data_IF_627554550152
#
_entry.id   IF_627554550152
#
_cell.length_a   1.000
_cell.length_b   1.000
_cell.length_c   1.000
_cell.angle_alpha   90.00
_cell.angle_beta   90.00
_cell.angle_gamma   90.00
#
_symmetry.space_group_name_H-M   'P 1'
#
loop_
_entity.id
_entity.type
_entity.pdbx_description
1 polymer ?
#
# COMPACT_ATOMS: atom_id res chain seq x y z
N UNK A 1 -1.71 -73.55 64.32
CA UNK A 1 -0.84 -72.58 63.50
C UNK A 1 -1.89 -72.46 61.74
N UNK A 2 -3.17 -71.47 62.18
CA UNK A 2 -2.92 -70.13 61.12
C UNK A 2 -2.44 -70.23 59.98
N UNK A 3 -3.55 -70.79 58.57
CA UNK A 3 -3.54 -70.55 57.62
C UNK A 3 -4.80 -70.71 56.41
N UNK A 4 -5.68 -69.57 57.01
CA UNK A 4 -6.50 -69.22 56.23
C UNK A 4 -6.28 -67.43 56.33
N UNK A 5 -5.99 -66.77 55.54
CA UNK A 5 -5.92 -65.20 55.92
C UNK A 5 -5.06 -64.93 54.39
N UNK A 6 -4.96 -65.65 53.58
CA UNK A 6 -3.78 -64.94 52.00
C UNK A 6 -4.85 -64.93 50.48
N UNK A 7 -5.84 -65.07 50.52
CA UNK A 7 -6.98 -65.58 48.80
C UNK A 7 -7.59 -63.99 48.86
N UNK A 8 -7.26 -63.20 49.87
CA UNK A 8 -7.97 -61.88 49.82
C UNK A 8 -6.94 -60.67 49.01
N UNK A 9 -6.01 -60.55 50.07
CA UNK A 9 -5.02 -59.32 50.07
C UNK A 9 -4.56 -59.41 48.35
N UNK A 10 -4.61 -60.40 47.50
CA UNK A 10 -4.03 -60.39 46.46
C UNK A 10 -5.18 -59.52 44.98
N UNK A 11 -6.00 -59.45 45.25
CA UNK A 11 -7.30 -58.69 44.52
C UNK A 11 -7.43 -57.72 44.48
N UNK A 12 -7.23 -57.11 45.86
CA UNK A 12 -7.05 -55.50 46.13
C UNK A 12 -5.96 -54.56 45.20
N UNK A 13 -4.83 -54.76 45.18
CA UNK A 13 -3.82 -54.24 44.31
C UNK A 13 -4.57 -54.41 43.03
N UNK A 14 -5.27 -55.13 42.39
CA UNK A 14 -5.87 -55.50 40.87
C UNK A 14 -6.81 -54.52 40.56
N UNK A 15 -7.85 -54.35 41.60
CA UNK A 15 -9.08 -53.81 41.27
C UNK A 15 -8.42 -52.01 41.58
N UNK A 16 -7.35 -51.94 42.62
CA UNK A 16 -7.21 -50.60 42.75
C UNK A 16 -6.30 -50.13 41.04
N UNK A 17 -5.95 -50.98 40.29
CA UNK A 17 -4.54 -50.52 39.08
C UNK A 17 -5.86 -50.05 38.62
N UNK A 18 -7.20 -51.09 38.47
CA UNK A 18 -8.06 -51.22 37.39
C UNK A 18 -9.05 -50.13 37.52
N UNK A 19 -9.08 -49.40 38.73
CA UNK A 19 -9.85 -48.37 38.96
C UNK A 19 -9.25 -46.79 38.41
N UNK A 20 -7.45 -47.05 39.00
CA UNK A 20 -6.72 -45.91 38.24
C UNK A 20 -7.25 -45.84 37.07
N UNK A 21 -7.04 -47.03 36.72
CA UNK A 21 -6.52 -46.80 34.78
C UNK A 21 -8.19 -46.48 34.37
N UNK A 22 -8.99 -46.97 34.88
CA UNK A 22 -10.49 -46.56 34.27
C UNK A 22 -10.58 -45.25 34.83
N UNK A 23 -10.25 -44.70 35.73
CA UNK A 23 -10.25 -43.36 35.94
C UNK A 23 -9.14 -42.23 35.14
N UNK A 24 -8.23 -42.94 34.46
CA UNK A 24 -7.16 -41.93 33.94
C UNK A 24 -8.28 -42.19 32.47
N UNK A 25 -8.54 -42.85 31.87
CA UNK A 25 -9.28 -42.97 30.38
C UNK A 25 -10.57 -42.28 30.74
N UNK A 26 -10.81 -42.30 31.67
CA UNK A 26 -12.21 -41.54 32.05
C UNK A 26 -11.92 -39.81 31.49
N UNK A 27 -10.79 -39.47 32.33
CA UNK A 27 -10.22 -38.33 32.48
C UNK A 27 -9.83 -37.68 31.39
N UNK A 28 -8.87 -38.46 30.41
CA UNK A 28 -8.61 -38.15 29.33
C UNK A 28 -9.68 -38.12 27.84
N UNK A 29 -10.78 -38.74 28.02
CA UNK A 29 -11.28 -38.52 27.05
C UNK A 29 -12.75 -37.61 27.64
N UNK A 30 -12.52 -37.27 28.75
CA UNK A 30 -13.70 -35.83 29.59
C UNK A 30 -12.31 -34.37 28.81
N UNK A 31 -11.30 -34.78 29.17
CA UNK A 31 -9.73 -33.98 28.80
C UNK A 31 -10.11 -33.53 27.25
N UNK A 32 -9.83 -34.49 26.47
CA UNK A 32 -9.75 -34.45 25.11
C UNK A 32 -11.07 -33.67 24.48
N UNK A 33 -12.44 -34.36 25.39
CA UNK A 33 -13.90 -33.90 24.52
C UNK A 33 -13.50 -31.92 24.96
N UNK A 34 -13.35 -31.44 25.94
CA UNK A 34 -13.56 -29.93 26.65
C UNK A 34 -12.50 -29.16 25.75
N UNK A 35 -11.19 -29.96 25.30
CA UNK A 35 -10.32 -29.64 24.30
C UNK A 35 -10.69 -28.83 22.90
N UNK A 36 -11.35 -29.88 22.55
CA UNK A 36 -12.43 -29.93 20.83
C UNK A 36 -13.52 -29.00 21.15
N UNK A 37 -14.14 -28.96 22.53
CA UNK A 37 -15.22 -27.68 22.23
C UNK A 37 -14.37 -26.36 22.77
N UNK A 38 -13.24 -25.89 23.05
CA UNK A 38 -12.50 -25.27 23.60
C UNK A 38 -12.08 -24.71 22.08
N UNK A 39 -11.26 -25.01 21.52
CA UNK A 39 -10.85 -25.30 20.06
C UNK A 39 -12.13 -24.85 18.99
N UNK A 40 -12.95 -25.30 19.06
CA UNK A 40 -14.22 -25.36 18.47
C UNK A 40 -15.46 -23.61 18.89
N UNK A 41 -15.26 -23.56 20.19
CA UNK A 41 -15.46 -21.91 20.41
C UNK A 41 -14.53 -20.87 19.67
N UNK A 42 -13.15 -21.14 20.09
CA UNK A 42 -12.16 -20.43 19.19
C UNK A 42 -12.11 -19.88 17.75
N UNK A 43 -13.05 -20.96 17.45
CA UNK A 43 -13.26 -21.03 15.82
C UNK A 43 -14.00 -20.40 15.52
N UNK A 44 -14.94 -20.54 16.08
CA UNK A 44 -16.38 -19.63 15.63
C UNK A 44 -16.14 -18.32 16.31
N UNK A 45 -15.10 -18.10 17.20
CA UNK A 45 -15.19 -16.46 17.33
C UNK A 45 -14.39 -15.87 16.48
N UNK A 46 -13.46 -16.78 15.94
CA UNK A 46 -12.74 -16.12 14.48
C UNK A 46 -13.88 -16.09 13.62
N UNK A 47 -14.64 -16.55 12.95
CA UNK A 47 -15.43 -16.95 12.26
C UNK A 47 -16.28 -15.14 12.20
N UNK A 48 -16.89 -14.95 13.13
CA UNK A 48 -17.53 -14.25 13.86
C UNK A 48 -16.79 -12.41 13.52
N UNK A 49 -15.64 -12.64 14.05
CA UNK A 49 -14.60 -11.56 13.32
C UNK A 49 -14.61 -11.52 11.98
N UNK A 50 -14.19 -12.41 10.94
CA UNK A 50 -14.27 -12.23 9.96
C UNK A 50 -15.98 -12.12 9.24
N UNK A 51 -16.61 -12.36 9.19
CA UNK A 51 -18.41 -11.71 9.01
C UNK A 51 -17.96 -10.69 9.73
N UNK A 52 -17.71 -10.07 10.70
CA UNK A 52 -17.87 -8.33 11.00
C UNK A 52 -17.38 -7.29 9.86
N UNK A 53 -15.43 -8.03 9.58
CA UNK A 53 -14.77 -7.48 8.37
C UNK A 53 -15.26 -7.39 7.27
N UNK A 54 -16.64 -8.68 6.74
CA UNK A 54 -16.83 -8.46 5.15
C UNK A 54 -17.88 -7.31 5.40
N UNK A 55 -18.31 -7.53 6.71
CA UNK A 55 -19.73 -6.76 6.56
C UNK A 55 -19.38 -5.16 6.94
N UNK A 56 -17.80 -4.64 7.35
CA UNK A 56 -17.69 -3.46 6.94
C UNK A 56 -17.25 -3.15 5.60
N UNK A 57 -16.36 -4.02 4.54
CA UNK A 57 -16.29 -4.15 3.33
C UNK A 57 -17.52 -3.78 2.45
N UNK A 58 -18.72 -4.62 2.83
CA UNK A 58 -19.61 -4.26 2.07
C UNK A 58 -20.21 -2.88 2.49
N UNK A 59 -20.48 -2.78 3.33
CA UNK A 59 -20.53 -1.52 3.98
C UNK A 59 -20.31 -0.28 3.06
N UNK A 60 -19.01 -0.58 3.01
CA UNK A 60 -17.48 0.49 2.38
C UNK A 60 -18.20 0.63 0.95
N UNK A 61 -18.21 -0.72 0.40
CA UNK A 61 -18.25 -0.95 -1.28
C UNK A 61 -19.99 -0.18 -1.75
N UNK A 62 -20.96 -0.38 -0.92
CA UNK A 62 -22.43 -0.29 -1.40
C UNK A 62 -21.81 1.69 -1.07
N UNK A 63 -21.48 1.92 -0.09
CA UNK A 63 -21.64 3.54 -0.41
C UNK A 63 -20.85 4.38 -1.28
N UNK A 64 -19.79 3.55 -1.39
CA UNK A 64 -18.92 4.44 -2.38
C UNK A 64 -19.27 4.34 -3.76
N UNK A 65 -20.30 3.09 -3.85
CA UNK A 65 -21.17 3.16 -5.39
C UNK A 65 -22.24 4.37 -5.74
N UNK A 66 -22.50 4.76 -4.42
CA UNK A 66 -23.40 5.62 -4.46
C UNK A 66 -22.69 6.82 -4.94
N UNK A 67 -21.19 6.96 -4.58
CA UNK A 67 -20.42 8.06 -4.94
C UNK A 67 -20.71 8.95 -3.99
N UNK A 68 -20.83 8.56 -2.01
CA UNK A 68 -20.87 9.44 -1.17
C UNK A 68 -21.46 10.46 -0.95
N UNK A 69 -22.95 10.20 -1.84
CA UNK A 69 -24.15 11.11 -2.07
C UNK A 69 -24.99 11.33 -1.15
N UNK A 70 -24.94 10.11 -0.36
CA UNK A 70 -25.96 9.31 0.70
C UNK A 70 -25.43 8.57 1.40
N UNK A 71 -25.53 8.30 2.82
CA UNK A 71 -25.96 7.18 3.77
C UNK A 71 -26.33 5.96 3.19
N UNK A 72 -25.92 4.72 2.92
CA UNK A 72 -27.47 3.50 2.61
C UNK A 72 -26.29 2.45 4.01
N UNK A 73 -27.42 2.09 4.66
CA UNK A 73 -27.05 0.14 5.55
C UNK A 73 -27.59 -0.34 4.72
N UNK A 74 -27.01 -1.20 5.01
CA UNK A 74 -27.10 -2.97 4.14
C UNK A 74 -28.65 -3.84 4.31
N UNK A 75 -28.73 -3.50 6.10
CA UNK A 75 -30.12 -3.77 6.54
C UNK A 75 -29.07 -5.32 7.31
N UNK A 76 -29.67 -7.08 6.96
CA UNK A 76 -29.49 -7.44 7.74
C UNK A 76 -29.01 -8.65 6.22
N UNK A 77 -27.87 -9.02 6.06
CA UNK A 77 -27.24 -9.87 5.37
C UNK A 77 -27.26 -11.39 6.01
N UNK A 78 -27.81 -12.38 5.25
CA UNK A 78 -27.46 -13.93 5.37
C UNK A 78 -26.05 -14.25 4.81
N UNK A 79 -25.23 -15.16 5.25
CA UNK A 79 -24.41 -15.68 4.68
C UNK A 79 -24.18 -17.61 4.93
N UNK A 80 -23.51 -18.13 4.22
CA UNK A 80 -22.94 -19.34 4.61
C UNK A 80 -22.42 -19.24 5.65
N UNK A 81 -23.06 -19.71 7.26
CA UNK A 81 -21.93 -19.66 8.53
C UNK A 81 -22.79 -18.45 9.55
N UNK A 82 -23.29 -17.71 8.63
CA UNK A 82 -23.75 -16.53 10.06
C UNK A 82 -24.40 -15.18 9.12
N UNK A 83 -24.41 -14.33 9.76
CA UNK A 83 -25.66 -13.17 9.80
C UNK A 83 -24.91 -11.94 10.42
N UNK A 84 -24.82 -10.58 9.13
CA UNK A 84 -24.48 -9.39 9.41
C UNK A 84 -25.41 -8.37 9.51
N UNK A 85 -25.53 -8.04 10.50
CA UNK A 85 -26.55 -6.36 10.41
C UNK A 85 -25.81 -5.16 10.60
N UNK A 86 -26.03 -4.15 10.21
CA UNK A 86 -25.91 -2.82 10.02
C UNK A 86 -26.17 -2.41 11.21
N UNK A 87 -25.58 -1.19 12.08
CA UNK A 87 -26.46 -0.62 13.07
C UNK A 87 -26.05 0.86 12.90
N UNK A 88 -25.79 1.62 13.26
CA UNK A 88 -25.40 3.17 13.50
C UNK A 88 -24.04 3.12 12.06
N UNK A 89 -24.33 4.24 11.54
CA UNK A 89 -23.81 4.64 9.90
C UNK A 89 -23.47 6.47 10.17
N UNK A 90 -22.63 6.71 10.02
CA UNK A 90 -22.22 8.51 9.85
C UNK A 90 -20.77 8.51 8.85
N UNK A 91 -21.35 9.30 8.16
CA UNK A 91 -20.63 10.21 7.08
C UNK A 91 -19.54 11.37 7.18
N UNK A 92 -18.58 11.69 7.22
CA UNK A 92 -18.11 12.63 7.59
C UNK A 92 -16.99 13.14 6.68
N UNK A 93 -16.67 14.09 6.14
CA UNK A 93 -15.12 14.20 5.77
C UNK A 93 -14.75 13.14 4.86
N UNK A 94 -14.95 12.37 3.98
CA UNK A 94 -14.70 11.29 3.31
C UNK A 94 -14.68 10.23 3.94
N UNK A 95 -15.09 10.16 5.12
CA UNK A 95 -14.88 8.52 6.14
C UNK A 95 -16.58 8.52 6.45
N UNK A 96 -16.82 6.80 6.66
CA UNK A 96 -17.73 6.51 6.90
C UNK A 96 -17.67 5.78 8.25
N UNK A 97 -17.91 6.43 9.47
CA UNK A 97 -18.06 5.78 11.01
C UNK A 97 -19.34 4.59 10.51
N UNK A 98 -18.90 3.28 10.74
CA UNK A 98 -20.14 1.94 10.80
C UNK A 98 -20.10 1.13 11.83
N UNK A 99 -20.80 0.69 12.83
CA UNK A 99 -21.28 -0.32 13.40
C UNK A 99 -21.78 -1.64 12.87
N UNK A 100 -21.85 -2.14 13.66
CA UNK A 100 -22.47 -3.38 12.96
C UNK A 100 -21.85 -4.69 14.23
N UNK A 101 -23.61 -5.91 13.34
CA UNK A 101 -23.35 -7.36 14.58
C UNK A 101 -23.17 -8.43 13.20
N UNK A 102 -22.11 -8.98 13.39
CA UNK A 102 -22.02 -10.15 12.81
C UNK A 102 -21.84 -11.63 14.38
N UNK A 103 -22.70 -12.52 13.87
CA UNK A 103 -23.75 -13.68 14.75
C UNK A 103 -23.12 -14.90 13.47
N UNK A 104 -22.39 -16.03 14.50
CA UNK A 104 -22.16 -17.13 13.50
C UNK A 104 -23.37 -18.05 13.62
N UNK A 105 -23.58 -19.02 12.55
CA UNK A 105 -24.78 -19.87 12.52
C UNK A 105 -24.88 -20.70 13.90
N UNK A 106 -23.85 -20.83 15.05
CA UNK A 106 -23.62 -21.71 16.17
C UNK A 106 -23.71 -19.96 17.29
N UNK A 107 -23.80 -19.12 16.79
CA UNK A 107 -24.23 -18.19 17.92
C UNK A 107 -23.20 -17.15 18.33
N UNK A 108 -22.10 -17.80 17.90
CA UNK A 108 -20.78 -16.63 18.13
C UNK A 108 -21.00 -15.18 17.93
N UNK A 109 -20.76 -14.25 18.65
CA UNK A 109 -21.59 -12.77 18.19
C UNK A 109 -19.39 -12.23 17.83
N UNK A 110 -19.90 -11.31 17.10
CA UNK A 110 -19.02 -9.83 16.68
C UNK A 110 -19.27 -8.70 16.75
N UNK A 111 -19.20 -7.76 17.58
CA UNK A 111 -19.58 -6.34 17.45
C UNK A 111 -18.60 -5.46 17.21
N UNK A 112 -18.70 -4.62 15.88
CA UNK A 112 -17.92 -3.18 15.69
C UNK A 112 -18.45 -2.42 15.66
N UNK A 113 -17.95 -1.10 16.83
CA UNK A 113 -18.46 -0.24 16.94
C UNK A 113 -17.95 1.23 16.21
N UNK A 114 -18.30 1.88 15.46
CA UNK A 114 -18.41 2.94 15.35
C UNK A 114 -16.83 2.90 13.99
N UNK A 115 -16.58 1.88 13.40
CA UNK A 115 -15.28 2.01 12.70
C UNK A 115 -14.97 3.26 11.87
N UNK A 116 -14.48 3.90 11.45
CA UNK A 116 -14.35 5.06 10.43
C UNK A 116 -13.76 4.10 9.28
N UNK A 117 -13.70 3.98 7.62
CA UNK A 117 -13.89 3.62 6.93
C UNK A 117 -13.43 4.62 5.77
N UNK A 118 -12.20 5.05 5.33
CA UNK A 118 -11.44 5.70 4.13
C UNK A 118 -12.57 5.36 3.11
N UNK A 119 -13.55 6.56 2.02
CA UNK A 119 -14.62 6.02 0.94
C UNK A 119 -13.48 6.66 -0.17
N UNK A 120 -13.76 6.08 -1.48
CA UNK A 120 -13.79 6.96 -2.36
C UNK A 120 -14.93 6.95 -3.77
N UNK A 121 -15.07 7.57 -4.35
CA UNK A 121 -16.29 7.71 -5.49
C UNK A 121 -15.61 6.67 -6.74
N UNK A 122 -15.92 5.91 -6.73
CA UNK A 122 -14.96 4.40 -7.15
C UNK A 122 -16.03 4.49 -8.99
N UNK A 123 -17.35 5.16 -8.78
CA UNK A 123 -17.97 5.44 -10.51
C UNK A 123 -17.52 6.87 -11.13
N UNK A 124 -16.62 6.89 -10.77
CA UNK A 124 -16.30 8.38 -11.27
C UNK A 124 -14.60 8.85 -11.36
N UNK A 125 -13.95 8.10 -11.80
CA UNK A 125 -12.96 7.99 -11.96
C UNK A 125 -11.80 9.52 -12.61
N UNK A 126 -11.16 9.94 -12.52
CA UNK A 126 -11.10 11.74 -12.82
C UNK A 126 -9.76 11.53 -13.14
N UNK A 127 -9.15 12.24 -14.61
CA UNK A 127 -7.90 11.87 -15.12
C UNK A 127 -7.45 13.87 -14.86
N UNK A 128 -5.96 13.95 -14.05
CA UNK A 128 -5.89 14.89 -14.07
C UNK A 128 -3.76 14.91 -14.32
N UNK A 129 -3.84 16.16 -14.97
CA UNK A 129 -2.22 16.32 -15.78
C UNK A 129 -1.65 17.54 -14.50
N UNK A 130 -0.56 17.74 -14.14
CA UNK A 130 -0.11 18.13 -13.12
C UNK A 130 0.35 19.26 -14.05
N UNK A 131 -0.06 20.72 -13.30
CA UNK A 131 0.26 21.68 -14.10
C UNK A 131 1.83 22.12 -14.12
N UNK A 132 2.68 23.31 -15.24
CA UNK A 132 3.83 23.50 -15.32
C UNK A 132 4.21 24.08 -14.02
N UNK A 133 3.46 24.84 -13.21
CA UNK A 133 3.76 25.62 -12.21
C UNK A 133 3.73 24.60 -10.98
N UNK A 134 3.65 23.49 -11.07
CA UNK A 134 3.48 22.68 -9.72
C UNK A 134 4.86 21.51 -10.17
N UNK A 135 5.70 21.82 -10.69
CA UNK A 135 6.63 21.18 -11.22
C UNK A 135 8.02 21.81 -10.99
N UNK A 136 8.88 21.12 -10.00
CA UNK A 136 10.49 21.90 -9.71
C UNK A 136 11.22 20.81 -10.74
N UNK A 137 11.95 21.48 -11.52
CA UNK A 137 12.97 20.24 -11.91
C UNK A 137 14.87 21.18 -12.01
N UNK A 138 15.86 20.28 -11.98
CA UNK A 138 16.62 20.58 -12.43
C UNK A 138 17.69 19.75 -12.85
N UNK A 139 19.05 19.73 -13.01
CA UNK A 139 19.99 18.59 -12.86
C UNK A 139 21.10 19.29 -11.98
N UNK A 140 21.54 18.21 -11.38
CA UNK A 140 23.04 17.84 -10.78
C UNK A 140 24.23 17.48 -11.66
N UNK A 141 25.47 17.92 -11.36
CA UNK A 141 26.38 17.04 -12.57
C UNK A 141 27.90 17.58 -11.90
N UNK A 142 28.52 16.12 -11.99
CA UNK A 142 29.89 16.05 -11.39
C UNK A 142 31.08 16.94 -11.86
N UNK A 143 31.79 17.63 -11.15
CA UNK A 143 32.73 19.08 -11.27
C UNK A 143 31.97 20.40 -11.93
N UNK A 144 31.36 20.44 -11.78
CA UNK A 144 29.95 21.44 -12.19
C UNK A 144 29.40 22.14 -10.91
N UNK A 145 30.26 23.24 -10.01
CA UNK A 145 29.34 23.72 -8.69
C UNK A 145 28.16 24.19 -8.67
N UNK A 146 27.66 24.81 -10.13
CA UNK A 146 26.53 25.49 -10.08
C UNK A 146 25.47 24.47 -10.72
N UNK A 147 24.05 25.14 -10.44
CA UNK A 147 23.26 24.21 -10.87
C UNK A 147 22.50 24.37 -12.39
N UNK A 148 22.31 23.24 -12.69
CA UNK A 148 21.64 23.06 -13.94
C UNK A 148 20.68 23.47 -14.52
N UNK A 149 20.68 25.16 -14.35
CA UNK A 149 19.89 26.10 -14.62
C UNK A 149 19.60 25.85 -16.47
N UNK A 150 18.45 25.66 -16.48
CA UNK A 150 18.20 26.23 -18.12
C UNK A 150 16.86 25.07 -18.75
N UNK A 151 16.73 24.76 -20.39
CA UNK A 151 15.51 24.75 -21.03
C UNK A 151 15.61 22.60 -21.13
N UNK A 152 16.58 21.89 -20.23
CA UNK A 152 16.96 21.08 -20.34
C UNK A 152 17.11 20.18 -19.16
N UNK A 153 16.74 19.08 -18.71
CA UNK A 153 17.42 18.03 -17.72
C UNK A 153 19.02 17.52 -18.56
N UNK A 154 20.33 17.52 -17.98
CA UNK A 154 21.30 16.63 -18.39
C UNK A 154 20.52 15.24 -17.81
N UNK A 155 20.97 14.58 -18.17
CA UNK A 155 21.62 12.55 -17.82
C UNK A 155 22.52 11.91 -18.19
N UNK A 156 23.53 11.86 -17.93
CA UNK A 156 24.73 11.21 -18.21
C UNK A 156 25.09 10.31 -16.94
N UNK A 157 25.75 8.99 -17.55
CA UNK A 157 26.12 8.18 -16.65
C UNK A 157 27.02 8.57 -15.67
N UNK A 158 26.82 8.50 -14.25
CA UNK A 158 27.66 8.66 -13.46
C UNK A 158 28.42 10.10 -13.23
N UNK A 159 27.84 10.96 -14.43
CA UNK A 159 28.11 12.69 -13.95
C UNK A 159 26.84 13.21 -14.39
N UNK A 160 26.21 13.34 -15.07
CA UNK A 160 24.35 14.00 -14.44
C UNK A 160 23.13 13.07 -13.85
N UNK A 161 22.52 13.59 -13.02
CA UNK A 161 21.56 13.36 -12.57
C UNK A 161 21.02 14.50 -12.91
N UNK A 162 19.30 14.34 -13.91
CA UNK A 162 17.76 14.87 -13.74
C UNK A 162 17.49 14.87 -12.70
N UNK A 163 16.74 16.10 -11.74
CA UNK A 163 15.67 15.77 -11.24
C UNK A 163 14.41 15.61 -11.75
N UNK A 164 13.45 15.71 -10.50
CA UNK A 164 12.43 16.63 -11.29
C UNK A 164 11.37 15.98 -9.94
N UNK A 165 10.72 16.94 -8.92
CA UNK A 165 9.65 17.00 -7.93
C UNK A 165 8.32 17.12 -8.94
N UNK A 166 7.31 17.10 -7.98
CA UNK A 166 5.90 17.25 -8.22
C UNK A 166 5.20 17.67 -7.64
N UNK A 167 4.64 18.48 -6.96
CA UNK A 167 3.43 19.29 -6.10
C UNK A 167 2.14 18.84 -6.56
N UNK A 168 1.51 18.35 -5.88
CA UNK A 168 0.16 17.64 -5.81
C UNK A 168 -0.88 18.33 -5.07
N UNK A 169 -1.56 18.93 -6.41
CA UNK A 169 -2.82 19.05 -5.83
C UNK A 169 -3.87 19.05 -4.82
N UNK A 170 -4.29 19.35 -3.20
CA UNK A 170 -5.06 19.24 -2.79
C UNK A 170 -6.31 17.84 -2.55
N UNK A 171 -6.70 18.22 -4.04
CA UNK A 171 -7.84 16.96 -4.33
C UNK A 171 -7.23 15.51 -4.91
N UNK A 172 -5.70 15.13 -4.27
CA UNK A 172 -5.04 13.77 -4.66
C UNK A 172 -4.72 13.46 -3.30
N UNK A 173 -5.03 13.86 -2.20
CA UNK A 173 -4.97 13.82 -0.82
C UNK A 173 -5.67 12.55 -0.76
N UNK A 174 -4.74 11.51 -0.21
CA UNK A 174 -5.72 10.46 0.33
C UNK A 174 -6.59 9.83 -1.12
N UNK A 175 -6.11 10.51 -2.22
CA UNK A 175 -6.86 9.76 -3.65
C UNK A 175 -6.11 8.15 -3.32
N UNK A 176 -7.25 7.05 -4.31
CA UNK A 176 -6.82 5.87 -4.97
C UNK A 176 -5.92 6.37 -6.35
N UNK A 177 -4.87 5.88 -6.28
CA UNK A 177 -4.29 5.86 -8.08
C UNK A 177 -4.54 4.72 -8.74
N UNK A 178 -4.96 4.79 -9.54
CA UNK A 178 -5.26 4.04 -10.69
C UNK A 178 -4.34 3.70 -11.80
N UNK A 179 -3.44 4.92 -12.13
CA UNK A 179 -2.52 4.84 -12.96
C UNK A 179 -1.99 6.04 -12.70
N UNK A 180 -0.68 6.32 -13.41
CA UNK A 180 0.14 7.74 -13.35
C UNK A 180 1.25 7.31 -13.51
N UNK A 181 1.22 8.40 -14.91
CA UNK A 181 2.48 7.81 -16.42
C UNK A 181 3.31 9.01 -16.41
N UNK A 182 4.35 9.07 -15.55
CA UNK A 182 5.52 10.41 -16.08
C UNK A 182 6.18 10.07 -17.70
N UNK A 183 5.87 11.34 -18.24
CA UNK A 183 6.47 11.47 -19.41
C UNK A 183 7.44 12.81 -19.39
N UNK A 184 8.56 12.13 -20.21
CA UNK A 184 9.81 13.34 -20.62
C UNK A 184 10.10 13.31 -22.21
N UNK A 185 10.29 14.15 -22.92
CA UNK A 185 10.90 13.87 -24.03
C UNK A 185 12.32 14.44 -24.34
N UNK A 186 12.82 13.86 -24.88
CA UNK A 186 14.88 13.84 -25.24
C UNK A 186 14.49 15.12 -26.19
N UNK A 187 15.08 16.11 -26.16
CA UNK A 187 15.23 16.80 -26.98
C UNK A 187 17.21 16.89 -27.82
N UNK A 188 17.48 16.25 -27.27
CA UNK A 188 19.24 16.34 -27.97
C UNK A 188 19.85 15.55 -26.81
N UNK A 189 20.76 14.81 -27.46
CA UNK A 189 21.66 13.99 -26.98
C UNK A 189 22.90 14.00 -27.81
N UNK A 190 24.31 13.14 -27.30
CA UNK A 190 25.17 12.99 -28.24
C UNK A 190 24.97 12.16 -29.25
N UNK A 191 25.40 11.98 -30.15
CA UNK A 191 25.52 11.35 -31.63
C UNK A 191 25.57 10.24 -31.32
N UNK A 192 24.67 9.05 -32.29
CA UNK A 192 24.82 7.60 -32.27
C UNK A 192 24.94 7.30 -30.99
N UNK A 193 24.95 7.10 -30.06
CA UNK A 193 24.49 6.19 -29.06
C UNK A 193 23.66 5.28 -29.22
N UNK A 194 23.49 4.09 -28.91
CA UNK A 194 22.72 2.83 -28.93
C UNK A 194 21.80 3.02 -28.32
N UNK A 195 20.50 2.21 -28.20
CA UNK A 195 19.69 2.17 -26.55
C UNK A 195 20.21 2.09 -25.37
N UNK A 196 19.58 2.58 -24.04
CA UNK A 196 20.17 2.20 -23.43
C UNK A 196 18.95 2.59 -22.16
N UNK A 197 18.99 1.61 -20.85
CA UNK A 197 17.98 2.53 -19.83
C UNK A 197 18.44 3.61 -19.39
N UNK A 198 17.40 4.26 -19.00
CA UNK A 198 16.63 5.35 -18.36
C UNK A 198 16.06 5.06 -17.13
N UNK A 199 16.56 4.81 -16.06
CA UNK A 199 15.74 4.27 -14.55
C UNK A 199 15.23 5.37 -13.92
N UNK A 200 14.27 5.10 -12.85
CA UNK A 200 13.56 6.44 -12.10
C UNK A 200 13.91 5.78 -10.90
N UNK A 201 14.54 6.82 -9.97
CA UNK A 201 14.74 6.13 -8.22
C UNK A 201 14.23 7.47 -7.68
N UNK A 202 13.55 7.32 -6.65
CA UNK A 202 12.96 7.86 -5.36
C UNK A 202 13.58 8.43 -5.16
N UNK A 203 13.80 9.93 -4.33
CA UNK A 203 14.94 10.71 -3.80
C UNK A 203 14.48 10.71 -2.82
N UNK A 204 15.03 10.70 -1.46
CA UNK A 204 15.11 10.74 -0.06
C UNK A 204 15.83 11.45 0.46
N UNK A 205 16.00 12.73 -0.40
CA UNK A 205 16.76 13.97 0.61
C UNK A 205 15.86 15.18 -0.24
N UNK A 206 15.31 16.06 0.65
CA UNK A 206 14.47 17.50 0.50
C UNK A 206 15.67 18.02 -0.67
N UNK A 207 15.29 18.88 -1.58
CA UNK A 207 16.38 19.96 -2.48
C UNK A 207 15.24 20.97 -2.72
N UNK A 208 16.10 22.09 -3.34
CA UNK A 208 15.51 23.15 -3.91
C UNK A 208 16.05 23.43 -5.24
N UNK A 209 15.40 23.60 -6.44
CA UNK A 209 15.92 23.69 -7.85
C UNK A 209 17.08 24.73 -7.89
N UNK A 210 16.89 25.86 -7.04
CA UNK A 210 17.85 26.88 -6.96
C UNK A 210 19.39 26.10 -6.44
N UNK A 211 19.17 25.48 -5.96
CA UNK A 211 20.45 25.21 -4.31
C UNK A 211 20.90 23.52 -4.96
N UNK A 212 19.98 22.52 -5.56
CA UNK A 212 20.93 21.34 -5.99
C UNK A 212 22.01 21.48 -6.89
N UNK A 213 22.97 20.74 -6.20
CA UNK A 213 24.44 20.32 -6.90
C UNK A 213 25.04 18.96 -6.44
N UNK A 214 25.99 18.91 -7.40
CA UNK A 214 26.43 17.14 -7.22
C UNK A 214 26.50 16.92 -6.09
N UNK A 215 27.12 17.68 -5.41
CA UNK A 215 27.74 17.35 -3.40
C UNK A 215 26.61 17.68 -2.32
N UNK A 216 25.48 18.52 -2.81
CA UNK A 216 24.82 18.99 -1.62
C UNK A 216 23.31 19.25 -2.41
N UNK A 217 22.22 18.98 -1.68
CA UNK A 217 22.02 18.49 -0.11
C UNK A 217 22.20 17.05 0.51
N UNK A 218 22.94 16.21 -0.75
CA UNK A 218 23.30 14.80 -0.25
C UNK A 218 23.96 14.72 0.83
N UNK A 219 23.59 12.80 1.59
CA UNK A 219 24.94 12.14 2.26
C UNK A 219 25.89 11.91 0.85
N UNK A 220 25.40 11.32 -0.32
CA UNK A 220 26.52 10.86 -1.21
C UNK A 220 26.24 11.80 -2.78
N UNK A 221 27.28 12.57 -2.77
CA UNK A 221 27.55 12.87 -4.18
C UNK A 221 27.19 12.08 -5.57
N UNK A 222 26.36 12.86 -5.95
CA UNK A 222 25.03 12.51 -7.26
C UNK A 222 23.76 12.21 -6.62
N UNK A 223 23.52 12.10 -5.53
CA UNK A 223 22.07 12.29 -4.89
C UNK A 223 21.87 11.29 -3.77
N UNK A 224 21.03 11.45 -3.20
CA UNK A 224 20.32 10.44 -2.04
C UNK A 224 19.18 9.68 -2.62
N UNK A 225 19.08 8.53 -2.86
CA UNK A 225 17.95 7.55 -3.78
C UNK A 225 17.67 6.15 -3.49
N UNK A 226 16.50 6.07 -3.14
CA UNK A 226 16.35 3.92 -3.24
C UNK A 226 17.32 3.64 -4.63
N UNK A 227 18.07 2.51 -4.13
CA UNK A 227 18.42 1.78 -5.40
C UNK A 227 17.79 0.98 -6.25
N UNK A 228 16.72 0.39 -5.54
CA UNK A 228 15.39 -0.14 -6.75
C UNK A 228 15.02 1.01 -6.95
N UNK A 229 15.10 0.99 -8.86
CA UNK A 229 14.20 1.57 -9.22
C UNK A 229 12.96 1.80 -9.13
N UNK A 230 11.98 2.93 -9.19
CA UNK A 230 10.68 2.70 -9.33
C UNK A 230 10.06 1.92 -10.33
N UNK A 231 10.39 2.65 -11.66
CA UNK A 231 10.27 2.66 -13.23
C UNK A 231 11.27 2.32 -13.87
N UNK A 232 11.88 1.75 -15.20
CA UNK A 232 12.53 2.10 -16.16
C UNK A 232 12.42 1.55 -17.53
N UNK A 233 12.77 2.88 -18.66
CA UNK A 233 12.20 2.92 -19.90
C UNK A 233 13.63 2.92 -20.77
N UNK A 234 13.57 1.97 -21.61
CA UNK A 234 14.59 1.92 -22.68
C UNK A 234 14.63 3.22 -23.71
N UNK A 235 15.43 4.03 -23.88
CA UNK A 235 15.25 5.41 -24.71
C UNK A 235 17.03 4.90 -25.93
N UNK A 236 16.05 5.80 -27.03
CA UNK A 236 16.78 6.10 -28.26
C UNK A 236 16.50 6.78 -29.25
N UNK A 237 17.52 7.81 -28.98
CA UNK A 237 17.41 9.21 -29.46
C UNK A 237 16.37 9.87 -29.01
N UNK A 238 15.59 11.17 -29.78
CA UNK A 238 15.10 12.48 -29.64
C UNK A 238 13.34 11.75 -30.35
N UNK A 239 12.55 11.45 -28.67
CA UNK A 239 11.38 10.71 -28.70
C UNK A 239 10.63 11.44 -27.39
N UNK A 240 9.52 11.07 -27.10
CA UNK A 240 8.54 11.06 -25.98
C UNK A 240 8.83 9.74 -25.75
N UNK A 241 9.45 9.78 -23.94
CA UNK A 241 9.27 8.46 -23.08
C UNK A 241 8.64 8.52 -21.68
N UNK A 242 7.82 7.16 -21.56
CA UNK A 242 7.02 6.86 -20.37
C UNK A 242 7.16 6.13 -19.67
N UNK A 243 6.94 6.45 -18.49
CA UNK A 243 7.49 5.54 -16.71
C UNK A 243 6.40 5.74 -16.49
N UNK A 244 5.86 3.81 -16.03
CA UNK A 244 4.57 4.08 -14.90
C UNK A 244 5.31 3.77 -13.67
N UNK A 245 4.49 4.99 -13.04
CA UNK A 245 4.91 4.87 -11.48
C UNK A 245 3.77 5.09 -10.56
N UNK A 246 2.97 4.46 -10.45
CA UNK A 246 1.52 4.61 -10.31
C UNK A 246 1.65 4.06 -8.33
N UNK A 247 2.73 2.82 -7.79
CA UNK A 247 3.09 2.79 -6.35
C UNK A 247 3.78 3.83 -5.71
N UNK A 248 4.19 4.36 -6.50
CA UNK A 248 5.28 5.54 -6.24
C UNK A 248 4.29 6.84 -5.63
N UNK A 249 3.56 7.38 -6.70
CA UNK A 249 2.82 8.47 -7.03
C UNK A 249 1.65 7.98 -5.49
N UNK A 250 1.36 6.71 -5.27
CA UNK A 250 0.20 6.35 -4.10
C UNK A 250 0.90 6.74 -3.32
N UNK A 251 2.34 6.52 -3.43
CA UNK A 251 3.08 6.32 -1.99
C UNK A 251 3.16 7.39 -1.65
N UNK A 252 2.79 8.85 -2.54
CA UNK A 252 3.17 9.92 -1.95
C UNK A 252 1.90 10.85 -1.43
N UNK A 253 0.64 10.43 -2.47
CA UNK A 253 -0.40 10.93 -2.02
C UNK A 253 -1.18 10.26 -0.91
N UNK A 254 -0.90 9.67 -0.43
CA UNK A 254 -1.15 8.74 0.52
C UNK A 254 -0.21 8.99 1.93
N UNK A 255 0.94 9.90 1.75
CA UNK A 255 1.82 10.54 3.01
C UNK A 255 2.67 8.66 3.61
N UNK A 256 2.34 7.67 2.69
CA UNK A 256 3.47 6.55 3.19
C UNK A 256 4.95 6.64 3.35
N UNK A 257 5.13 7.34 1.82
CA UNK A 257 6.72 7.89 1.90
C UNK A 257 6.78 9.81 1.29
N UNK A 258 8.10 10.24 1.91
CA UNK A 258 7.81 11.74 1.61
C UNK A 258 8.07 12.02 0.11
N UNK A 259 7.54 12.74 -0.63
CA UNK A 259 7.84 13.53 -1.93
C UNK A 259 9.14 14.38 -1.90
N UNK A 260 10.09 13.83 -2.54
CA UNK A 260 11.30 14.82 -3.14
C UNK A 260 11.53 14.47 -4.37
N UNK A 261 10.57 14.09 -4.89
CA UNK A 261 10.87 14.06 -6.27
C UNK A 261 11.27 12.54 -6.95
N UNK A 262 12.19 12.46 -8.22
CA UNK A 262 12.93 11.82 -8.64
C UNK A 262 14.05 12.17 -9.60
N UNK A 263 15.05 10.83 -9.01
CA UNK A 263 16.02 11.27 -9.99
C UNK A 263 16.24 10.19 -11.24
N UNK A 264 16.96 10.79 -12.41
CA UNK A 264 16.84 10.64 -13.57
C UNK A 264 18.11 9.56 -13.84
N UNK A 265 18.61 8.32 -13.55
CA UNK A 265 19.86 7.70 -13.55
C UNK A 265 19.81 6.73 -14.51
N UNK A 266 20.78 6.73 -15.96
CA UNK A 266 20.68 6.05 -16.45
C UNK A 266 21.69 4.81 -16.46
N UNK A 267 22.37 4.29 -17.71
CA UNK A 267 23.43 2.72 -17.29
C UNK A 267 23.97 2.67 -18.64
N UNK A 268 24.96 3.22 -18.98
CA UNK A 268 25.82 3.45 -20.23
C UNK A 268 25.81 4.35 -21.24
N UNK A 269 24.58 5.17 -20.47
CA UNK A 269 24.44 6.72 -21.23
C UNK A 269 25.58 7.42 -21.62
N UNK A 270 25.58 7.90 -22.48
CA UNK A 270 27.02 9.48 -22.75
C UNK A 270 26.34 10.48 -22.64
N UNK A 271 25.17 10.94 -23.29
CA UNK A 271 24.41 12.27 -22.38
C UNK A 271 23.40 12.27 -23.36
N UNK A 272 22.21 12.47 -22.39
CA UNK A 272 20.70 13.14 -23.33
C UNK A 272 20.53 14.03 -22.40
N UNK A 273 19.68 14.94 -23.18
CA UNK A 273 18.78 16.04 -22.38
C UNK A 273 17.20 16.14 -22.88
N UNK A 274 16.77 16.31 -21.77
CA UNK A 274 15.42 16.29 -21.75
C UNK A 274 14.68 17.45 -21.52
N UNK A 275 13.77 17.74 -22.06
CA UNK A 275 12.88 19.23 -22.30
C UNK A 275 12.54 19.35 -20.70
N UNK A 276 13.03 20.22 -19.94
CA UNK A 276 12.67 20.61 -18.53
C UNK A 276 11.66 21.60 -18.76
N UNK A 277 10.82 21.93 -17.52
CA UNK A 277 9.58 22.72 -17.16
C UNK A 277 9.85 24.48 -17.58
N UNK A 278 10.87 24.68 -17.91
CA UNK A 278 11.01 26.18 -18.10
C UNK A 278 10.92 26.05 -19.68
N UNK A 279 11.00 24.97 -20.44
CA UNK A 279 10.88 24.71 -21.81
C UNK A 279 9.55 25.55 -22.42
N UNK A 280 9.16 25.91 -23.44
CA UNK A 280 8.14 26.17 -23.80
C UNK A 280 6.71 25.11 -24.09
N UNK A 281 7.80 23.83 -25.09
CA UNK A 281 7.39 22.58 -25.84
C UNK A 281 7.82 21.21 -25.15
N UNK A 282 6.85 20.51 -25.08
CA UNK A 282 7.36 19.24 -24.59
C UNK A 282 8.30 18.92 -23.18
N UNK A 283 7.33 19.91 -22.26
CA UNK A 283 7.85 19.64 -21.07
C UNK A 283 7.48 18.79 -20.41
N UNK A 284 8.15 18.45 -18.53
CA UNK A 284 7.43 17.06 -18.13
C UNK A 284 6.36 16.94 -18.14
N UNK A 285 6.05 15.85 -18.11
CA UNK A 285 4.32 15.40 -17.93
C UNK A 285 4.05 14.73 -16.81
N UNK A 286 2.97 14.54 -15.55
CA UNK A 286 2.97 13.79 -14.88
C UNK A 286 1.29 13.44 -15.31
N UNK A 287 1.00 12.32 -15.77
CA UNK A 287 -0.90 12.01 -16.02
C UNK A 287 -1.09 11.13 -15.30
N UNK A 288 -2.39 11.34 -14.09
CA UNK A 288 -3.07 10.59 -13.36
C UNK A 288 -4.08 10.39 -13.75
N UNK A 289 -4.55 9.10 -13.29
CA UNK A 289 -6.25 8.74 -13.07
C UNK A 289 -6.33 8.12 -12.07
N UNK A 290 -7.17 8.56 -10.95
CA UNK A 290 -7.34 8.47 -9.54
C UNK A 290 -8.91 8.54 -9.26
N UNK A 291 -8.92 7.73 -7.90
CA UNK A 291 -10.44 7.82 -7.77
C UNK A 291 -10.22 8.92 -6.98
N UNK A 292 -11.08 9.99 -6.74
CA UNK A 292 -11.29 10.85 -5.11
C UNK A 292 -11.78 10.45 -4.19
N UNK A 293 -11.53 10.84 -2.97
CA UNK A 293 -11.54 10.87 -2.10
C UNK A 293 -13.28 11.36 -1.97
N UNK A 294 -14.00 10.91 -1.44
CA UNK A 294 -15.03 11.76 -1.25
C UNK A 294 -14.72 12.74 0.31
#
# INVERSE_FOLDING_TARGET
MKEQAQRGILLLPVTLTLAVVGALAYAMTRGGGMDLAAIDAEYDIERARYLAEAGLQLAKWQNERLGCKSQRGFGTVDLPGGRIVSGTMDEGGGQLAISLTATTATGAVNQVAGRRLRMHRVNDPTELAIKRSDIDDTFIREGYPGQGKGKYLETTDDQAHGLVEFHFPKELNDAVVLQADFRLTQVDSKSAQPARALALHRVTSDWKEDDATWTAPWSTAGGDYVARPAASTVIAGNAEYSWRIDALVEGWVNKTVPNYGILLKPTGLLEARFASHEENANQPQLLLRYLPRC
#
